data_IF_521593292078
#
_entry.id   IF_521593292078
#
_cell.length_a   1.000
_cell.length_b   1.000
_cell.length_c   1.000
_cell.angle_alpha   90.00
_cell.angle_beta   90.00
_cell.angle_gamma   90.00
#
_symmetry.space_group_name_H-M   'P 1'
#
loop_
_entity.id
_entity.type
_entity.pdbx_description
1 polymer ?
#
# COMPACT_ATOMS: atom_id res chain seq x y z
N UNK A 1 -15.89 1.46 -25.97
CA UNK A 1 -16.56 2.21 -26.52
C UNK A 1 -18.24 1.71 -25.99
N UNK A 2 -18.79 0.26 -25.50
CA UNK A 2 -20.15 -0.02 -24.77
C UNK A 2 -20.20 0.39 -23.63
N UNK A 3 -19.30 0.91 -22.98
CA UNK A 3 -19.41 1.63 -21.57
C UNK A 3 -19.78 3.21 -21.56
N UNK A 4 -19.11 3.76 -22.65
CA UNK A 4 -18.97 5.14 -22.97
C UNK A 4 -20.68 5.69 -23.75
N UNK A 5 -20.96 4.88 -24.29
CA UNK A 5 -22.63 5.03 -24.99
C UNK A 5 -23.11 5.05 -23.61
N UNK A 6 -23.18 4.19 -22.61
CA UNK A 6 -24.10 4.33 -21.49
C UNK A 6 -23.46 5.37 -20.54
N UNK A 7 -22.53 6.15 -20.38
CA UNK A 7 -21.95 6.45 -19.68
C UNK A 7 -23.11 7.93 -18.35
N UNK A 8 -24.25 8.40 -19.49
CA UNK A 8 -25.13 9.30 -19.25
C UNK A 8 -25.51 8.61 -17.65
N UNK A 9 -25.92 7.17 -17.86
CA UNK A 9 -26.58 6.83 -16.55
C UNK A 9 -26.00 6.70 -15.45
N UNK A 10 -24.13 6.98 -15.37
CA UNK A 10 -23.41 7.38 -14.69
C UNK A 10 -22.85 8.74 -14.14
N UNK A 11 -23.28 9.71 -14.58
CA UNK A 11 -23.00 11.13 -14.79
C UNK A 11 -23.88 12.12 -14.07
N UNK A 12 -24.98 11.11 -13.88
CA UNK A 12 -26.08 11.90 -12.82
C UNK A 12 -26.17 12.15 -11.68
N UNK A 13 -25.61 10.48 -11.03
CA UNK A 13 -24.75 10.49 -9.80
C UNK A 13 -25.51 9.26 -8.96
N UNK A 14 -26.57 8.80 -10.22
CA UNK A 14 -27.29 7.63 -9.14
C UNK A 14 -26.23 6.33 -8.86
N UNK A 15 -25.65 6.31 -9.87
CA UNK A 15 -24.71 4.71 -9.79
C UNK A 15 -23.13 5.23 -9.87
N UNK A 16 -22.40 4.86 -9.10
CA UNK A 16 -21.32 4.48 -9.25
C UNK A 16 -20.58 3.25 -10.51
N UNK A 17 -19.39 3.79 -11.13
CA UNK A 17 -19.12 2.92 -11.82
C UNK A 17 -17.33 2.61 -11.88
N UNK A 18 -17.27 0.93 -11.64
CA UNK A 18 -16.16 0.52 -10.93
C UNK A 18 -15.24 0.14 -12.82
N UNK A 19 -14.32 0.21 -13.38
CA UNK A 19 -13.64 -0.72 -14.25
C UNK A 19 -12.75 -0.81 -13.83
N UNK A 20 -12.02 -2.49 -14.17
CA UNK A 20 -11.43 -3.32 -13.79
C UNK A 20 -10.39 -3.45 -15.07
N UNK A 21 -9.23 -2.73 -15.30
CA UNK A 21 -8.56 -2.83 -16.96
C UNK A 21 -7.26 -2.72 -15.90
N UNK A 22 -6.10 -3.54 -17.40
CA UNK A 22 -4.82 -3.06 -17.21
C UNK A 22 -4.37 -1.66 -18.18
N UNK A 23 -3.72 -0.77 -17.34
CA UNK A 23 -2.72 0.22 -18.14
C UNK A 23 -1.64 -0.28 -18.82
N UNK A 24 -0.98 -1.28 -18.29
CA UNK A 24 0.17 -1.65 -18.92
C UNK A 24 0.33 -2.94 -18.94
N UNK A 25 0.00 -3.48 -20.66
CA UNK A 25 0.39 -4.97 -20.99
C UNK A 25 1.97 -5.52 -21.32
N UNK A 26 1.94 -6.62 -20.69
CA UNK A 26 3.48 -7.44 -20.79
C UNK A 26 3.09 -8.12 -21.89
N UNK A 27 3.70 -8.48 -22.90
CA UNK A 27 3.76 -9.66 -23.71
C UNK A 27 4.68 -9.76 -24.28
N UNK A 28 5.84 -11.08 -24.13
CA UNK A 28 6.76 -11.93 -24.31
C UNK A 28 7.79 -10.53 -24.12
N UNK A 29 7.40 -9.79 -23.08
CA UNK A 29 8.84 -8.39 -22.12
C UNK A 29 8.64 -7.84 -23.26
N UNK A 30 7.52 -7.41 -24.24
CA UNK A 30 7.59 -5.91 -24.38
C UNK A 30 6.22 -5.67 -24.07
N UNK A 31 6.31 -4.04 -23.70
CA UNK A 31 5.50 -3.47 -22.93
C UNK A 31 4.71 -3.02 -24.35
N UNK A 32 3.08 -2.98 -24.03
CA UNK A 32 2.50 -2.69 -25.35
C UNK A 32 0.82 -1.77 -23.79
N UNK A 33 0.79 -0.39 -24.69
CA UNK A 33 -0.62 0.28 -24.14
C UNK A 33 -1.83 -0.59 -24.19
N UNK A 34 -2.37 -0.58 -22.94
CA UNK A 34 -3.48 -1.43 -22.92
C UNK A 34 -4.50 -0.31 -22.87
N UNK A 35 -4.49 1.01 -23.45
CA UNK A 35 -5.66 2.13 -22.85
C UNK A 35 -5.62 3.13 -24.24
N UNK A 36 -6.52 3.35 -24.80
CA UNK A 36 -6.54 4.49 -25.68
C UNK A 36 -6.71 6.02 -25.04
N UNK A 37 -6.22 6.91 -24.98
CA UNK A 37 -6.53 8.42 -23.77
C UNK A 37 -7.60 8.85 -24.28
N UNK A 38 -8.11 8.90 -25.87
CA UNK A 38 -8.93 9.19 -26.03
C UNK A 38 -10.54 8.89 -25.26
N UNK A 39 -10.67 7.70 -24.96
CA UNK A 39 -11.61 6.72 -24.55
C UNK A 39 -11.67 7.56 -22.81
N UNK A 40 -9.85 7.24 -22.22
CA UNK A 40 -10.07 7.18 -20.91
C UNK A 40 -10.45 8.89 -20.72
N UNK A 41 -9.79 9.69 -21.17
CA UNK A 41 -10.41 11.36 -21.18
C UNK A 41 -12.14 11.29 -21.42
N UNK A 42 -12.89 10.79 -21.89
CA UNK A 42 -13.90 10.58 -22.07
C UNK A 42 -15.03 10.14 -21.33
N UNK A 43 -14.47 8.80 -20.53
CA UNK A 43 -14.61 8.45 -19.33
C UNK A 43 -14.97 9.40 -18.32
N UNK A 44 -13.93 9.84 -17.89
CA UNK A 44 -14.00 11.29 -16.88
C UNK A 44 -13.69 10.69 -15.48
N UNK A 45 -13.07 9.89 -15.72
CA UNK A 45 -12.79 9.17 -14.09
C UNK A 45 -12.43 10.01 -13.28
N UNK A 46 -12.97 9.74 -11.96
CA UNK A 46 -12.90 10.52 -10.67
C UNK A 46 -11.86 9.90 -10.03
N UNK A 47 -11.65 8.66 -10.06
CA UNK A 47 -10.08 8.17 -8.99
C UNK A 47 -9.64 6.95 -9.87
N UNK A 48 -8.32 6.79 -10.00
CA UNK A 48 -7.47 5.71 -10.39
C UNK A 48 -7.27 4.95 -9.22
N UNK A 49 -6.97 3.55 -9.12
CA UNK A 49 -6.80 2.86 -8.00
C UNK A 49 -6.19 1.90 -8.81
N UNK A 50 -4.27 1.28 -8.43
CA UNK A 50 -3.80 0.10 -9.06
C UNK A 50 -3.83 -0.96 -7.47
N UNK A 51 -4.13 -1.80 -7.88
CA UNK A 51 -4.12 -2.90 -6.96
C UNK A 51 -2.72 -3.91 -7.14
N UNK A 52 -1.92 -4.23 -6.14
CA UNK A 52 -0.46 -4.20 -5.83
C UNK A 52 -0.92 -5.79 -4.98
N UNK A 53 0.38 -6.59 -5.27
CA UNK A 53 0.42 -7.77 -4.20
C UNK A 53 1.62 -8.74 -4.00
N UNK A 54 2.00 -8.85 -2.97
CA UNK A 54 2.88 -9.65 -2.63
C UNK A 54 3.44 -10.85 -3.78
N UNK A 55 4.20 -10.45 -4.57
CA UNK A 55 4.97 -11.49 -5.65
C UNK A 55 4.81 -12.99 -5.48
N UNK A 56 4.90 -13.24 -4.19
CA UNK A 56 3.94 -14.99 -3.75
C UNK A 56 2.55 -15.49 -3.78
N UNK A 57 1.80 -14.28 -3.74
CA UNK A 57 0.12 -14.28 -3.44
C UNK A 57 0.03 -14.39 -5.44
N UNK A 58 0.82 -13.11 -6.05
CA UNK A 58 0.88 -13.48 -7.93
C UNK A 58 0.89 -14.90 -7.85
N UNK A 59 2.51 -15.47 -7.98
CA UNK A 59 2.59 -16.84 -8.19
C UNK A 59 1.88 -17.43 -7.80
N UNK A 60 1.17 -18.05 -6.23
CA UNK A 60 0.43 -18.71 -6.14
C UNK A 60 -0.96 -18.53 -6.74
N UNK A 61 -1.58 -17.76 -7.38
CA UNK A 61 -2.12 -17.49 -8.08
C UNK A 61 -2.22 -17.94 -9.77
N UNK A 62 -1.09 -17.78 -10.09
CA UNK A 62 -0.92 -18.16 -11.51
C UNK A 62 -0.71 -19.61 -11.62
N UNK A 63 -0.20 -20.10 -10.74
CA UNK A 63 -0.26 -21.77 -10.57
C UNK A 63 -1.42 -22.62 -9.70
N UNK A 64 -2.22 -21.72 -9.37
CA UNK A 64 -3.80 -22.59 -8.67
C UNK A 64 -4.79 -22.22 -9.52
N UNK A 65 -5.12 -20.75 -10.29
CA UNK A 65 -6.10 -20.70 -11.06
C UNK A 65 -6.38 -21.39 -12.23
N UNK A 66 -6.61 -22.06 -12.90
CA UNK A 66 -6.93 -22.41 -14.52
C UNK A 66 -7.24 -21.53 -15.08
N UNK A 67 -8.08 -20.28 -15.06
CA UNK A 67 -7.81 -19.14 -15.65
C UNK A 67 -6.88 -18.77 -16.18
N UNK A 68 -5.25 -18.54 -15.16
CA UNK A 68 -4.27 -18.14 -15.51
C UNK A 68 -2.85 -18.81 -15.99
N UNK A 69 -3.60 -19.95 -16.38
CA UNK A 69 -2.44 -21.30 -16.85
C UNK A 69 -1.78 -20.98 -17.78
N UNK A 70 -2.17 -19.89 -18.62
CA UNK A 70 -1.46 -19.91 -19.77
C UNK A 70 -0.29 -18.47 -19.72
N UNK A 71 -0.21 -18.23 -18.45
CA UNK A 71 1.01 -17.50 -17.66
C UNK A 71 1.86 -18.08 -16.85
N UNK A 72 1.97 -19.52 -16.67
CA UNK A 72 2.65 -20.77 -16.18
C UNK A 72 3.79 -20.73 -17.04
N UNK A 73 5.04 -20.35 -16.52
CA UNK A 73 6.12 -20.74 -16.74
C UNK A 73 6.61 -19.49 -17.72
N UNK A 74 5.57 -18.41 -17.72
CA UNK A 74 5.94 -17.34 -19.06
C UNK A 74 6.44 -16.05 -18.21
N UNK A 75 6.38 -15.93 -16.41
CA UNK A 75 7.06 -15.10 -15.85
C UNK A 75 7.55 -15.71 -14.97
N UNK A 76 8.90 -15.08 -14.58
CA UNK A 76 9.52 -15.22 -13.24
C UNK A 76 9.13 -14.13 -12.01
N UNK A 77 9.68 -14.54 -10.91
CA UNK A 77 9.33 -13.52 -10.24
C UNK A 77 9.84 -12.11 -10.02
N UNK A 78 10.96 -11.73 -10.56
CA UNK A 78 11.25 -10.88 -11.53
C UNK A 78 10.41 -10.01 -12.27
N UNK A 79 9.89 -10.35 -13.25
CA UNK A 79 8.99 -10.03 -14.02
C UNK A 79 7.54 -9.90 -13.40
N UNK A 80 7.13 -10.17 -12.47
CA UNK A 80 5.93 -10.17 -12.02
C UNK A 80 6.44 -8.73 -10.73
N UNK A 81 7.24 -8.73 -10.62
CA UNK A 81 7.41 -7.12 -9.75
C UNK A 81 7.59 -5.87 -10.79
N UNK A 82 8.69 -6.17 -12.19
CA UNK A 82 8.55 -5.57 -13.08
C UNK A 82 7.30 -5.12 -13.02
N UNK A 83 6.47 -6.11 -13.79
CA UNK A 83 5.59 -5.46 -14.31
C UNK A 83 4.28 -4.94 -13.44
N UNK A 84 3.97 -5.31 -11.43
CA UNK A 84 3.56 -4.42 -10.96
C UNK A 84 3.74 -2.51 -11.08
N UNK A 85 5.12 -2.72 -10.79
CA UNK A 85 5.68 -1.37 -10.94
C UNK A 85 5.20 -0.53 -12.52
N UNK A 86 5.68 -1.04 -13.54
CA UNK A 86 5.04 -0.52 -15.04
C UNK A 86 4.06 -0.40 -14.63
N UNK A 87 2.59 -1.25 -14.14
CA UNK A 87 1.52 -0.76 -13.84
C UNK A 87 0.91 0.70 -12.67
N UNK A 88 1.48 0.78 -12.02
CA UNK A 88 1.89 1.75 -11.02
C UNK A 88 2.21 3.27 -11.57
N UNK A 89 3.78 3.03 -12.43
CA UNK A 89 3.95 4.20 -13.19
C UNK A 89 3.31 4.50 -14.30
N UNK A 90 2.58 3.60 -15.09
CA UNK A 90 1.86 4.31 -16.25
C UNK A 90 0.47 4.83 -15.48
N UNK A 91 -0.31 4.27 -14.35
CA UNK A 91 -1.58 4.48 -13.94
C UNK A 91 -1.13 5.51 -13.45
N UNK A 92 -0.18 6.31 -12.64
CA UNK A 92 0.68 7.76 -12.35
C UNK A 92 0.78 8.23 -13.05
N UNK A 93 1.12 8.25 -14.31
CA UNK A 93 1.51 9.22 -15.64
C UNK A 93 0.21 9.54 -16.30
N UNK A 94 -1.09 8.69 -16.16
CA UNK A 94 -2.32 8.90 -16.82
C UNK A 94 -3.24 10.02 -15.86
N UNK A 95 -3.01 9.78 -14.52
CA UNK A 95 -3.58 10.28 -13.42
C UNK A 95 -3.19 11.58 -13.24
N UNK A 96 -1.83 11.96 -13.59
CA UNK A 96 -1.52 13.06 -13.44
C UNK A 96 -1.54 14.22 -14.55
N UNK A 97 -1.84 13.42 -15.43
CA UNK A 97 -2.10 14.20 -17.39
C UNK A 97 -3.65 14.45 -16.71
N UNK A 98 -4.71 13.76 -16.53
CA UNK A 98 -5.86 13.68 -16.41
C UNK A 98 -6.42 14.74 -14.92
N UNK A 99 -5.04 14.72 -14.05
CA UNK A 99 -5.32 15.58 -12.89
C UNK A 99 -6.89 15.05 -11.88
N UNK A 100 -6.90 13.57 -11.85
CA UNK A 100 -7.04 12.73 -11.08
C UNK A 100 -6.39 11.92 -9.76
N UNK A 101 -6.99 11.53 -8.57
CA UNK A 101 -6.44 10.98 -7.76
C UNK A 101 -5.63 9.80 -8.18
N UNK A 102 -4.93 9.14 -7.88
CA UNK A 102 -4.11 7.78 -8.08
C UNK A 102 -3.57 7.35 -6.51
N UNK A 103 -4.10 5.88 -6.41
CA UNK A 103 -3.94 5.31 -4.93
C UNK A 103 -3.32 4.07 -5.55
N UNK A 104 -2.49 3.85 -4.51
CA UNK A 104 -1.86 1.95 -4.48
C UNK A 104 -2.19 1.48 -3.23
N UNK A 105 -3.07 0.05 -3.85
CA UNK A 105 -3.78 -0.73 -2.64
C UNK A 105 -3.51 -2.06 -2.65
N UNK A 106 -3.19 -2.76 -2.00
CA UNK A 106 -2.87 -4.33 -1.76
C UNK A 106 -4.01 -5.18 -1.58
N UNK A 107 -4.28 -5.95 -2.69
CA UNK A 107 -5.17 -6.77 -2.70
C UNK A 107 -5.34 -7.85 -1.45
N UNK A 108 -4.04 -8.16 -0.52
CA UNK A 108 -3.79 -9.37 0.23
C UNK A 108 -3.73 -8.48 1.49
N UNK A 109 -3.79 -8.73 2.95
CA UNK A 109 -2.96 -8.36 4.20
C UNK A 109 -2.71 -9.63 5.04
N UNK A 110 -1.66 -9.58 5.54
CA UNK A 110 -0.93 -10.47 6.13
C UNK A 110 -1.36 -10.32 7.50
N UNK A 111 -1.73 -8.83 8.41
CA UNK A 111 -1.90 -8.49 9.22
C UNK A 111 -3.56 -8.29 9.73
N UNK A 112 -4.48 -8.04 8.40
CA UNK A 112 -5.65 -8.25 8.50
C UNK A 112 -6.21 -9.67 7.55
N UNK A 113 -6.74 -10.20 8.47
CA UNK A 113 -7.72 -11.64 8.02
C UNK A 113 -7.85 -11.75 6.30
N UNK A 114 -7.79 -10.65 6.16
CA UNK A 114 -8.36 -10.12 4.81
C UNK A 114 -8.37 -8.61 4.72
N UNK A 115 -7.67 -8.18 3.59
CA UNK A 115 -7.60 -6.79 3.21
C UNK A 115 -8.68 -6.24 3.85
N UNK A 116 -8.96 -5.33 4.48
CA UNK A 116 -10.54 -4.83 4.36
C UNK A 116 -11.12 -4.10 3.47
N UNK A 117 -12.01 -4.51 2.89
CA UNK A 117 -12.20 -3.93 1.73
C UNK A 117 -13.15 -2.06 1.91
N UNK A 118 -13.10 -2.29 3.49
CA UNK A 118 -13.16 -0.72 4.15
C UNK A 118 -12.48 0.49 3.99
N UNK A 119 -11.18 0.02 3.48
CA UNK A 119 -9.91 0.98 3.10
C UNK A 119 -10.49 1.71 1.82
N UNK A 120 -10.70 0.98 0.90
CA UNK A 120 -10.49 1.01 -0.37
C UNK A 120 -12.21 1.91 -0.39
N UNK A 121 -13.22 1.29 0.70
CA UNK A 121 -14.45 1.96 0.79
C UNK A 121 -14.61 3.38 1.06
N UNK A 122 -13.63 4.10 2.13
CA UNK A 122 -13.67 4.94 2.51
C UNK A 122 -12.68 6.23 1.80
N UNK A 123 -11.55 5.64 1.18
CA UNK A 123 -11.10 6.25 0.01
C UNK A 123 -12.37 7.06 -0.51
N UNK A 124 -13.09 6.01 -1.06
CA UNK A 124 -13.82 6.16 -2.66
C UNK A 124 -15.57 7.34 -1.91
N UNK A 125 -15.96 7.01 -1.09
CA UNK A 125 -17.24 7.37 -0.12
C UNK A 125 -16.70 8.18 0.87
N UNK A 126 -15.49 8.57 2.00
CA UNK A 126 -15.65 9.40 2.61
C UNK A 126 -14.56 10.18 2.34
N UNK A 127 -13.41 9.89 1.37
CA UNK A 127 -11.93 10.90 1.03
C UNK A 127 -12.77 11.95 -0.49
N UNK A 128 -12.43 11.04 -1.82
CA UNK A 128 -12.70 11.33 -3.04
C UNK A 128 -14.35 11.85 -3.36
N UNK A 129 -14.85 11.15 -2.98
CA UNK A 129 -16.46 11.85 -3.36
C UNK A 129 -16.84 12.75 -3.08
N UNK A 130 -16.43 13.47 -1.68
CA UNK A 130 -17.02 14.65 -1.24
C UNK A 130 -16.58 15.54 -1.81
N UNK A 131 -14.91 15.59 -2.20
CA UNK A 131 -14.11 16.63 -2.94
C UNK A 131 -14.50 16.75 -4.38
N UNK A 132 -15.13 15.50 -4.88
CA UNK A 132 -15.57 15.67 -6.32
C UNK A 132 -16.94 16.68 -6.32
N UNK A 133 -17.75 16.42 -5.05
CA UNK A 133 -19.18 17.26 -4.64
C UNK A 133 -18.86 18.53 -4.02
N UNK A 134 -17.36 19.03 -4.27
CA UNK A 134 -17.11 20.43 -3.64
C UNK A 134 -17.23 20.20 -2.11
N UNK A 135 -17.46 19.02 -1.47
CA UNK A 135 -17.06 19.39 0.11
C UNK A 135 -16.13 19.12 0.59
N UNK A 136 -15.00 19.27 1.84
CA UNK A 136 -14.49 18.66 2.75
C UNK A 136 -14.33 17.13 2.51
N UNK A 137 -13.28 16.39 2.70
CA UNK A 137 -13.13 14.87 3.06
C UNK A 137 -13.72 14.79 4.50
N UNK A 138 -14.44 13.84 4.55
CA UNK A 138 -14.79 13.51 6.18
C UNK A 138 -13.86 12.37 6.41
N UNK A 139 -12.99 12.02 5.89
CA UNK A 139 -12.15 11.11 6.37
C UNK A 139 -10.23 12.01 6.25
N UNK A 140 -9.52 11.90 7.34
CA UNK A 140 -7.81 12.13 6.92
C UNK A 140 -7.32 10.92 6.35
N UNK A 141 -6.17 10.94 5.95
CA UNK A 141 -5.84 9.63 5.28
C UNK A 141 -4.10 9.97 6.46
N UNK A 142 -3.76 8.49 6.82
CA UNK A 142 -2.70 8.48 7.46
C UNK A 142 -2.21 7.08 7.41
N UNK A 143 -0.40 7.32 7.01
CA UNK A 143 0.20 6.36 6.84
C UNK A 143 0.56 5.68 8.28
N UNK A 144 0.86 4.44 9.13
CA UNK A 144 1.26 3.76 9.96
C UNK A 144 2.61 3.51 10.17
N UNK A 145 3.55 4.15 10.52
CA UNK A 145 4.59 3.43 10.62
C UNK A 145 5.34 2.94 11.76
N UNK A 146 5.91 1.93 11.91
CA UNK A 146 6.24 1.17 13.10
C UNK A 146 7.48 0.04 12.82
N UNK A 147 7.77 -0.11 14.26
CA UNK A 147 9.36 -1.36 13.28
C UNK A 147 8.57 -2.40 13.90
N UNK A 148 8.12 -2.92 12.53
CA UNK A 148 7.77 -4.09 11.83
C UNK A 148 8.47 -5.67 12.34
N UNK A 149 9.64 -5.73 12.12
CA UNK A 149 10.50 -6.52 12.68
C UNK A 149 10.78 -6.67 13.82
N UNK A 150 10.61 -5.93 14.57
CA UNK A 150 10.91 -5.91 16.16
C UNK A 150 9.41 -6.63 17.11
N UNK A 151 8.37 -6.01 16.41
CA UNK A 151 7.61 -6.24 16.75
C UNK A 151 6.17 -7.31 16.63
N UNK A 152 7.04 -8.24 15.15
CA UNK A 152 5.87 -9.30 14.47
C UNK A 152 6.09 -10.46 15.59
N UNK A 153 6.85 -10.60 16.50
CA UNK A 153 6.90 -11.48 17.18
C UNK A 153 6.09 -10.83 19.06
N UNK A 154 5.42 -10.47 18.57
CA UNK A 154 4.57 -9.56 20.31
C UNK A 154 3.34 -9.35 20.06
N UNK A 155 2.32 -10.12 20.11
CA UNK A 155 1.04 -10.15 19.91
C UNK A 155 0.51 -9.14 20.54
N UNK A 156 0.79 -9.19 22.13
CA UNK A 156 0.58 -8.02 23.14
C UNK A 156 0.83 -6.36 22.21
N UNK A 157 1.36 -6.11 21.40
CA UNK A 157 1.64 -4.83 20.51
C UNK A 157 1.21 -4.62 19.54
N UNK A 158 1.06 -6.38 18.67
CA UNK A 158 0.38 -5.85 17.32
C UNK A 158 -1.60 -5.55 17.78
N UNK A 159 -1.67 -6.28 18.77
CA UNK A 159 -3.39 -6.54 19.09
C UNK A 159 -3.42 -4.52 19.77
N UNK A 160 -2.07 -4.19 20.17
CA UNK A 160 -2.25 -2.55 20.76
C UNK A 160 -2.61 -1.64 19.34
N UNK A 161 -1.70 -2.30 18.60
CA UNK A 161 -1.50 -1.51 17.01
C UNK A 161 -3.14 -1.52 16.59
N UNK A 162 -3.78 -2.67 16.14
CA UNK A 162 -4.47 -3.19 15.81
C UNK A 162 -5.61 -2.38 16.39
N UNK A 163 -5.88 -1.93 18.00
CA UNK A 163 -7.35 -0.98 18.41
C UNK A 163 -6.32 0.32 18.11
N UNK A 164 -5.33 0.58 17.97
CA UNK A 164 -5.18 2.02 17.76
C UNK A 164 -5.85 2.24 16.13
N UNK A 165 -5.58 1.32 15.68
CA UNK A 165 -6.13 1.52 13.72
C UNK A 165 -7.60 1.85 13.73
N UNK A 166 -7.95 0.68 14.38
CA UNK A 166 -9.74 0.82 14.93
C UNK A 166 -10.32 2.10 15.35
N UNK A 167 -9.58 2.67 16.64
CA UNK A 167 -10.02 4.17 16.92
C UNK A 167 -9.75 4.90 15.95
N UNK A 168 -8.83 4.94 15.26
CA UNK A 168 -8.47 5.69 14.20
C UNK A 168 -9.58 6.12 12.94
N UNK A 169 -10.23 4.70 12.54
CA UNK A 169 -11.12 5.06 11.52
C UNK A 169 -12.46 5.42 11.90
N UNK A 170 -12.72 5.16 13.45
CA UNK A 170 -13.63 5.67 14.30
C UNK A 170 -13.66 7.25 14.79
N UNK A 171 -12.55 7.65 14.26
CA UNK A 171 -12.33 8.91 14.54
C UNK A 171 -11.66 9.74 12.99
N UNK A 172 -12.30 9.26 12.03
CA UNK A 172 -12.25 9.61 10.48
C UNK A 172 -10.89 9.97 10.16
N UNK A 173 -10.12 9.22 10.41
CA UNK A 173 -8.47 8.72 9.91
C UNK A 173 -8.79 7.32 9.26
N UNK A 174 -8.48 7.42 7.91
CA UNK A 174 -8.34 5.72 7.33
C UNK A 174 -6.64 5.80 7.58
N UNK A 175 -6.39 4.54 7.39
CA UNK A 175 -4.74 4.19 7.81
C UNK A 175 -4.60 2.99 6.53
N UNK A 176 -3.60 3.60 6.09
CA UNK A 176 -2.49 3.04 5.32
C UNK A 176 -1.50 1.73 5.75
N UNK A 177 -1.39 0.70 5.98
CA UNK A 177 -0.41 0.12 6.93
C UNK A 177 0.46 -0.95 6.05
N UNK A 178 2.37 -0.53 6.10
CA UNK A 178 2.95 -1.57 5.41
C UNK A 178 2.69 -2.81 5.36
N UNK A 179 2.71 -3.58 6.53
CA UNK A 179 2.31 -5.17 6.64
C UNK A 179 1.34 -5.61 5.51
N UNK A 180 0.56 -4.72 4.76
CA UNK A 180 -0.30 -5.23 3.79
C UNK A 180 0.37 -5.82 2.56
N UNK A 181 1.86 -6.00 2.07
CA UNK A 181 2.56 -6.81 1.23
C UNK A 181 3.84 -6.63 2.34
N UNK A 182 4.34 -8.01 2.42
CA UNK A 182 5.90 -8.53 2.87
C UNK A 182 6.48 -9.19 2.10
N UNK A 183 6.92 -8.78 0.95
CA UNK A 183 8.11 -10.11 0.30
C UNK A 183 9.55 -9.70 0.73
N UNK A 184 9.74 -9.04 1.78
CA UNK A 184 11.04 -9.48 2.32
C UNK A 184 11.30 -10.63 3.04
N UNK A 185 10.05 -11.30 3.80
CA UNK A 185 10.17 -12.46 4.09
C UNK A 185 10.70 -13.45 3.45
N UNK A 186 10.40 -13.59 2.02
CA UNK A 186 10.64 -14.39 0.95
C UNK A 186 12.42 -14.41 0.56
N UNK A 187 12.75 -13.31 1.23
CA UNK A 187 14.42 -12.97 1.04
C UNK A 187 14.92 -13.71 2.06
N UNK A 188 14.36 -13.16 3.41
CA UNK A 188 15.19 -13.84 4.59
C UNK A 188 14.87 -15.24 4.09
N UNK A 189 13.82 -16.29 4.39
CA UNK A 189 13.80 -17.31 4.46
C UNK A 189 14.29 -18.04 3.20
N UNK A 190 15.01 -17.65 1.95
CA UNK A 190 15.86 -18.14 0.96
C UNK A 190 17.33 -18.04 1.52
N UNK A 191 17.10 -17.16 2.37
CA UNK A 191 18.76 -17.15 2.49
C UNK A 191 18.78 -17.85 3.70
N UNK A 192 18.22 -18.32 4.79
CA UNK A 192 18.24 -19.00 6.12
C UNK A 192 17.79 -20.68 5.37
N UNK A 193 17.61 -20.43 4.21
CA UNK A 193 17.65 -21.96 4.09
C UNK A 193 19.27 -22.38 3.52
N UNK A 194 19.73 -21.35 3.09
CA UNK A 194 21.53 -22.07 2.55
C UNK A 194 21.48 -22.77 1.40
N UNK A 195 20.05 -22.60 0.72
CA UNK A 195 20.01 -23.09 -0.41
C UNK A 195 20.66 -22.06 -2.06
N UNK A 196 21.09 -22.57 -2.84
CA UNK A 196 21.71 -21.67 -4.15
C UNK A 196 20.31 -22.36 -5.39
N UNK A 197 19.81 -23.33 -5.52
CA UNK A 197 18.76 -23.49 -6.13
C UNK A 197 17.73 -24.73 -5.64
N UNK A 198 16.54 -25.10 -6.14
CA UNK A 198 15.65 -26.17 -5.88
C UNK A 198 14.35 -25.31 -5.33
N UNK A 199 13.56 -25.70 -5.10
CA UNK A 199 12.48 -24.71 -4.05
C UNK A 199 12.55 -24.86 -2.53
N UNK A 200 11.40 -23.20 -2.40
CA UNK A 200 11.01 -23.55 -0.93
C UNK A 200 10.02 -23.64 -0.40
N UNK A 201 9.46 -24.00 0.42
CA UNK A 201 8.06 -24.06 0.96
C UNK A 201 8.10 -21.89 1.88
N UNK A 202 7.15 -21.17 1.63
CA UNK A 202 6.69 -20.48 2.22
C UNK A 202 5.51 -20.32 3.38
N UNK A 203 5.12 -20.64 4.40
CA UNK A 203 4.16 -20.88 5.22
C UNK A 203 3.64 -19.41 5.17
N UNK A 204 3.94 -18.53 4.88
CA UNK A 204 2.72 -17.38 5.34
C UNK A 204 1.98 -17.20 4.04
N UNK A 205 2.21 -17.83 2.93
CA UNK A 205 1.91 -17.77 1.80
C UNK A 205 1.33 -18.50 0.85
N UNK A 206 1.66 -20.16 1.52
CA UNK A 206 1.27 -21.40 0.94
C UNK A 206 1.34 -21.43 -0.34
N UNK A 207 2.55 -21.62 -0.74
CA UNK A 207 3.14 -21.63 -1.92
C UNK A 207 4.83 -21.78 -1.61
N UNK A 208 5.06 -23.25 -3.11
CA UNK A 208 6.73 -23.25 -2.79
C UNK A 208 7.18 -22.29 -4.03
N UNK A 209 8.34 -21.65 -3.75
CA UNK A 209 9.04 -21.04 -4.68
C UNK A 209 10.52 -21.06 -5.04
N UNK A 210 10.77 -21.64 -6.10
CA UNK A 210 12.32 -21.51 -6.50
C UNK A 210 13.15 -20.02 -5.79
N UNK A 211 14.35 -20.96 -5.31
CA UNK A 211 14.98 -20.19 -4.50
C UNK A 211 15.78 -19.45 -5.65
N UNK A 212 16.45 -19.75 -6.90
CA UNK A 212 17.14 -19.14 -7.70
C UNK A 212 16.19 -17.85 -7.59
N UNK A 213 14.63 -18.18 -8.04
CA UNK A 213 14.36 -16.74 -8.47
C UNK A 213 14.13 -16.15 -7.45
N UNK A 214 14.33 -16.31 -6.28
CA UNK A 214 13.87 -15.20 -4.65
C UNK A 214 15.14 -14.77 -5.27
N UNK A 215 16.13 -15.08 -5.49
CA UNK A 215 17.65 -14.29 -5.55
C UNK A 215 17.69 -13.55 -6.41
N UNK A 216 17.39 -13.96 -8.03
CA UNK A 216 17.72 -13.28 -8.58
C UNK A 216 16.65 -11.94 -8.88
N UNK A 217 15.63 -12.08 -7.85
CA UNK A 217 14.67 -10.97 -7.50
C UNK A 217 14.99 -10.16 -6.43
N UNK A 218 15.77 -10.41 -5.72
CA UNK A 218 16.26 -10.40 -4.36
C UNK A 218 16.13 -8.17 -4.04
N UNK A 219 17.30 -7.47 -5.26
CA UNK A 219 17.49 -6.01 -4.70
C UNK A 219 16.01 -5.91 -5.51
N UNK A 220 15.23 -6.13 -6.29
CA UNK A 220 13.58 -5.71 -6.67
C UNK A 220 12.71 -5.63 -5.32
N UNK A 221 12.82 -6.80 -4.81
CA UNK A 221 12.03 -6.95 -3.23
C UNK A 221 12.47 -5.93 -2.96
N UNK A 222 13.77 -5.25 -2.34
CA UNK A 222 14.31 -4.63 -1.51
C UNK A 222 13.97 -3.49 -1.60
N UNK A 223 14.08 -3.21 -2.87
CA UNK A 223 13.63 -1.53 -3.55
C UNK A 223 11.89 -1.70 -3.69
N UNK A 224 11.12 -2.52 -4.04
CA UNK A 224 9.90 -1.82 -3.95
C UNK A 224 9.40 -2.16 -2.62
N UNK A 225 9.95 -2.44 -1.66
CA UNK A 225 9.47 -2.72 -0.70
C UNK A 225 9.43 -0.96 -0.01
N UNK A 226 11.23 -0.44 -0.02
CA UNK A 226 11.15 1.12 0.45
C UNK A 226 10.48 2.00 -0.63
N UNK A 227 10.05 1.53 -2.04
CA UNK A 227 9.65 2.72 -2.97
C UNK A 227 8.16 2.50 -2.59
N UNK A 228 7.62 1.33 -1.95
CA UNK A 228 5.99 1.30 -2.09
C UNK A 228 5.34 2.09 -0.98
N UNK A 229 6.40 2.03 0.63
CA UNK A 229 6.17 2.95 1.47
C UNK A 229 6.00 4.10 1.30
N UNK A 230 6.99 4.70 0.86
CA UNK A 230 7.11 5.72 0.08
C UNK A 230 6.04 6.03 -0.64
N UNK A 231 5.66 5.83 -1.78
CA UNK A 231 4.08 6.05 -2.40
C UNK A 231 2.85 5.47 -1.49
N UNK A 232 3.21 5.09 -0.35
CA UNK A 232 2.03 5.14 1.41
C UNK A 232 1.97 6.05 1.83
N UNK A 233 3.01 6.81 1.89
CA UNK A 233 3.23 7.96 2.63
C UNK A 233 2.67 8.94 1.61
N UNK A 234 3.34 9.34 0.35
CA UNK A 234 2.76 10.36 -0.28
C UNK A 234 1.27 10.37 -0.73
N UNK A 235 0.83 9.71 -0.60
CA UNK A 235 -0.92 9.43 -1.22
C UNK A 235 -1.45 9.58 0.84
N UNK A 236 -0.88 9.98 1.50
CA UNK A 236 -1.56 10.15 2.89
C UNK A 236 -1.29 11.52 3.43
N UNK A 237 -2.33 12.08 3.84
CA UNK A 237 -2.06 13.86 4.54
C UNK A 237 -1.49 13.17 5.79
N UNK A 238 -1.18 12.40 6.89
CA UNK A 238 -0.19 12.64 7.59
C UNK A 238 0.57 11.01 8.20
N UNK A 239 1.51 11.26 8.89
CA UNK A 239 2.02 9.72 9.20
C UNK A 239 1.78 9.88 10.70
N UNK A 240 1.42 9.02 10.82
CA UNK A 240 1.29 8.23 12.60
C UNK A 240 2.48 7.03 12.86
N UNK A 241 3.33 7.79 13.71
CA UNK A 241 4.50 6.70 14.31
C UNK A 241 3.66 5.98 15.47
N UNK A 242 4.25 4.75 15.75
CA UNK A 242 3.91 4.00 16.61
C UNK A 242 4.73 3.22 16.88
N UNK A 243 5.31 3.90 18.10
CA UNK A 243 6.93 3.24 19.00
C UNK A 243 6.93 2.34 19.75
N UNK A 244 6.35 1.19 19.81
CA UNK A 244 6.38 0.69 21.22
C UNK A 244 7.59 0.05 22.17
N UNK A 245 8.66 0.21 20.99
CA UNK A 245 10.49 -0.26 21.20
C UNK A 245 11.27 0.78 21.96
N UNK A 246 12.34 0.31 22.46
CA UNK A 246 13.15 0.84 22.84
C UNK A 246 14.15 1.20 21.58
N UNK A 247 14.69 0.02 21.15
CA UNK A 247 15.55 0.29 20.08
C UNK A 247 15.30 1.01 18.95
N UNK A 248 16.05 1.99 18.34
CA UNK A 248 16.36 2.78 16.87
C UNK A 248 15.92 2.19 16.03
N UNK A 249 14.87 2.06 15.24
CA UNK A 249 14.54 1.38 13.38
C UNK A 249 14.49 2.46 13.04
N UNK A 250 15.46 1.85 11.75
CA UNK A 250 16.22 2.54 10.65
C UNK A 250 15.04 2.85 9.52
N UNK A 251 14.43 1.65 9.69
CA UNK A 251 12.80 1.82 8.66
C UNK A 251 12.36 3.38 9.34
N UNK A 252 11.56 3.01 10.00
CA UNK A 252 10.85 4.29 10.72
C UNK A 252 11.21 5.92 10.86
N UNK A 253 12.35 5.65 11.02
CA UNK A 253 13.48 6.75 10.99
C UNK A 253 13.27 7.70 10.06
N UNK A 254 13.87 6.38 8.79
CA UNK A 254 13.61 7.00 7.09
C UNK A 254 12.15 7.49 6.58
N UNK A 255 11.37 6.31 7.37
CA UNK A 255 9.77 7.13 6.82
C UNK A 255 9.40 8.31 8.01
N UNK A 256 9.88 9.21 8.71
CA UNK A 256 9.58 10.31 9.34
C UNK A 256 10.46 10.83 8.51
N UNK A 257 11.97 10.89 8.23
CA UNK A 257 12.35 11.66 7.63
C UNK A 257 11.65 11.83 5.77
N UNK A 258 11.62 11.18 5.56
CA UNK A 258 10.81 11.08 4.25
C UNK A 258 9.30 11.66 4.21
N UNK A 259 8.77 11.67 5.25
CA UNK A 259 7.32 12.60 5.17
C UNK A 259 7.81 14.28 5.56
N UNK A 260 8.45 14.30 6.11
CA UNK A 260 8.64 15.07 7.11
C UNK A 260 9.51 16.36 5.96
N UNK A 261 10.37 15.81 4.80
CA UNK A 261 10.84 16.28 3.70
C UNK A 261 9.90 16.55 2.24
N UNK A 262 8.72 15.96 2.39
CA UNK A 262 7.82 15.86 1.71
C UNK A 262 6.19 16.31 2.35
N UNK A 263 6.78 17.43 3.31
CA UNK A 263 5.02 18.58 3.94
C UNK A 263 4.34 17.44 4.49
N UNK A 264 4.35 16.21 4.94
CA UNK A 264 3.89 15.73 5.88
C UNK A 264 3.72 15.88 7.03
N UNK A 265 2.18 15.92 7.96
CA UNK A 265 3.19 16.16 9.51
C UNK A 265 3.26 14.86 9.88
N UNK A 266 4.05 14.66 10.94
CA UNK A 266 4.59 13.36 11.87
C UNK A 266 4.20 13.48 12.63
N UNK A 267 2.91 12.67 13.55
CA UNK A 267 2.87 12.36 14.62
C UNK A 267 3.02 11.15 15.25
N UNK A 268 3.84 11.51 16.50
CA UNK A 268 4.46 9.91 16.87
C UNK A 268 3.81 9.91 18.28
N UNK A 269 3.54 8.57 18.67
CA UNK A 269 3.54 7.83 19.84
C UNK A 269 4.78 7.09 20.71
N UNK A 270 5.30 7.95 21.38
CA UNK A 270 6.65 7.30 21.57
C UNK A 270 6.61 7.39 24.05
N UNK A 271 6.77 6.05 24.16
CA UNK A 271 6.37 5.59 25.29
C UNK A 271 8.22 5.99 25.99
N UNK A 272 9.01 6.28 25.53
CA UNK A 272 10.13 6.38 26.40
C UNK A 272 10.78 7.47 26.78
N UNK A 273 11.42 7.52 27.94
CA UNK A 273 11.75 8.75 28.11
C UNK A 273 12.62 9.50 27.68
N UNK A 274 13.68 9.15 27.26
CA UNK A 274 14.78 10.07 26.35
C UNK A 274 14.31 9.57 24.58
N UNK A 275 13.94 10.98 23.96
CA UNK A 275 14.18 11.17 22.73
C UNK A 275 14.87 11.62 21.91
N UNK A 276 15.93 10.47 21.09
CA UNK A 276 16.78 11.23 20.46
C UNK A 276 16.38 12.39 19.58
N UNK A 277 17.73 13.45 19.66
CA UNK A 277 17.06 14.65 18.89
C UNK A 277 16.49 14.79 17.18
N UNK A 278 17.12 13.74 16.49
CA UNK A 278 16.77 13.14 15.37
C UNK A 278 15.25 12.76 15.45
N UNK A 279 15.01 11.54 15.92
CA UNK A 279 13.47 11.74 16.43
C UNK A 279 12.78 12.92 16.45
N UNK A 280 12.75 13.98 17.26
CA UNK A 280 12.60 14.98 17.49
C UNK A 280 12.20 15.75 16.54
N UNK A 281 13.54 16.01 16.17
CA UNK A 281 13.34 17.06 14.80
C UNK A 281 12.49 16.66 13.56
N UNK A 282 12.48 15.51 13.33
CA UNK A 282 11.28 14.89 12.55
C UNK A 282 9.91 13.97 13.19
N UNK A 283 9.29 14.87 14.14
CA UNK A 283 7.97 14.69 14.21
C UNK A 283 7.83 16.46 14.80
N UNK A 284 6.30 16.39 14.16
CA UNK A 284 5.81 17.64 14.67
C UNK A 284 5.15 17.47 15.61
N UNK A 285 4.34 16.62 16.48
CA UNK A 285 4.30 16.28 17.63
C UNK A 285 4.11 15.07 18.00
N UNK A 286 5.03 14.60 19.50
CA UNK A 286 4.83 13.65 20.44
C UNK A 286 3.88 13.53 21.53
N UNK A 287 3.46 12.27 21.37
CA UNK A 287 2.62 11.54 22.56
C UNK A 287 3.09 10.36 23.49
N UNK A 288 2.54 10.71 24.76
CA UNK A 288 2.82 9.19 25.49
C UNK A 288 2.25 8.48 25.60
N UNK A 289 0.82 8.04 25.18
CA UNK A 289 0.14 6.89 25.06
C UNK A 289 -0.87 7.80 23.04
N UNK A 290 -1.36 6.42 22.98
CA UNK A 290 -2.45 6.50 22.36
C UNK A 290 -3.62 7.30 22.42
N UNK A 291 -4.16 7.53 23.29
CA UNK A 291 -5.35 8.18 24.09
C UNK A 291 -5.19 9.81 23.92
N UNK A 292 -3.76 10.46 24.19
CA UNK A 292 -3.41 11.90 24.10
C UNK A 292 -3.49 11.63 22.26
N UNK A 293 -2.79 10.93 21.31
CA UNK A 293 -2.66 11.19 19.91
C UNK A 293 -4.14 11.70 19.09
N UNK A 294 -5.18 10.29 19.94
CA UNK A 294 -6.56 10.03 19.58
C UNK A 294 -7.26 11.71 19.40
N UNK A 295 -7.20 12.27 21.24
CA UNK A 295 -7.74 13.30 21.37
C UNK A 295 -6.97 14.50 20.67
N UNK A 296 -6.03 14.48 20.16
CA UNK A 296 -5.70 15.25 19.09
C UNK A 296 -6.37 15.00 17.67
N UNK A 297 -6.26 13.74 17.27
CA UNK A 297 -6.75 13.90 15.89
C UNK A 297 -8.18 13.87 16.08
N UNK A 298 -8.70 13.90 17.00
CA UNK A 298 -10.50 14.40 17.29
C UNK A 298 -10.65 16.02 16.46
N UNK A 299 -9.93 17.04 17.24
CA UNK A 299 -9.18 18.39 17.34
C UNK A 299 -8.76 18.60 15.18
N UNK A 300 -8.52 17.86 15.17
CA UNK A 300 -8.02 17.97 13.33
C UNK A 300 -9.03 17.87 12.00
N UNK A 301 -9.99 16.87 12.79
CA UNK A 301 -11.45 16.62 11.87
C UNK A 301 -11.92 18.16 11.02
N UNK A 302 -12.07 17.82 9.69
CA UNK A 302 -12.19 18.74 8.68
C UNK A 302 -13.54 19.55 9.36
#
# INVERSE_FOLDING_TARGET
EEIIHNLNDFKEGEKDLIISLHISFRWNKVILPAFDYYYLNELGSNLYITLIDSVANIWRRIYSDESLSHWRGKLNLKEILIWQDEEIFTTSIVANILNTPHYIFSSSSISFKEPDPKVLYHIIYDVEKPKVEGNKPRMLKAYLSYPMTMVKDRDDIIERKNRLVEKLWENGVVVFDPSMVEDMILVEKAEESGKTDGNIYIEEFDVELPVKEILDAKQYIIDHTVFRDYRLINQSDMVIVFYPVKELSAGVLSEMIYAYTHMKNVYAIFTQKDISPFFQTYSDKIFRDEDELLKYIEELKP
#
